data_IF_550242049509
#
_entry.id   IF_550242049509
#
_cell.length_a   1.000
_cell.length_b   1.000
_cell.length_c   1.000
_cell.angle_alpha   90.00
_cell.angle_beta   90.00
_cell.angle_gamma   90.00
#
_symmetry.space_group_name_H-M   'P 1'
#
loop_
_entity.id
_entity.type
_entity.pdbx_description
1 polymer ?
#
# COMPACT_ATOMS: atom_id res chain seq x y z
N UNK A 1 -10.67 6.44 14.52
CA UNK A 1 -9.47 5.72 13.78
C UNK A 1 -9.91 4.62 13.78
N UNK A 2 -9.05 3.45 13.17
CA UNK A 2 -9.02 2.24 12.58
C UNK A 2 -8.29 1.83 13.67
N UNK A 3 -8.35 1.04 14.31
CA UNK A 3 -7.28 -0.13 15.85
C UNK A 3 -6.29 0.29 14.80
N UNK A 4 -5.19 -0.10 15.47
CA UNK A 4 -4.13 -0.74 14.61
C UNK A 4 -3.68 -2.09 14.58
N UNK A 5 -3.39 -2.89 14.09
CA UNK A 5 -3.42 -4.62 13.76
C UNK A 5 -1.64 -5.40 14.11
N UNK A 6 -1.71 -5.20 15.41
CA UNK A 6 0.05 -5.44 15.44
C UNK A 6 0.62 -6.56 14.58
N UNK A 7 1.32 -6.60 14.25
CA UNK A 7 2.31 -7.09 13.43
C UNK A 7 2.49 -8.48 13.87
N UNK A 8 2.60 -9.16 15.11
CA UNK A 8 2.48 -10.54 15.35
C UNK A 8 1.53 -10.86 15.39
N UNK A 9 0.13 -9.99 15.21
CA UNK A 9 -1.71 -10.75 14.56
C UNK A 9 -1.67 -10.87 12.65
N UNK A 10 -1.07 -9.59 12.23
CA UNK A 10 -0.56 -9.84 10.85
C UNK A 10 -0.11 -11.50 10.40
N UNK A 11 1.00 -12.04 11.27
CA UNK A 11 1.90 -13.09 10.88
C UNK A 11 0.79 -14.33 11.33
N UNK A 12 -0.24 -13.99 11.84
CA UNK A 12 -1.54 -15.33 11.88
C UNK A 12 -2.59 -14.84 11.23
N UNK A 13 -2.57 -14.00 10.43
CA UNK A 13 -4.00 -13.09 9.62
C UNK A 13 -3.94 -14.70 8.40
N UNK A 14 -4.85 -15.89 8.39
CA UNK A 14 -4.99 -16.67 7.15
C UNK A 14 -6.07 -16.19 6.30
N UNK A 15 -6.58 -15.21 6.56
CA UNK A 15 -7.78 -14.81 6.08
C UNK A 15 -7.05 -14.64 4.66
N UNK A 16 -7.79 -15.53 3.23
CA UNK A 16 -7.47 -15.07 1.76
C UNK A 16 -7.79 -13.47 1.42
N UNK A 17 -6.82 -13.20 0.19
CA UNK A 17 -7.21 -11.88 -0.19
C UNK A 17 -7.35 -12.68 -1.66
N UNK A 18 -8.36 -11.58 -2.17
CA UNK A 18 -8.99 -11.36 -3.40
C UNK A 18 -8.01 -10.58 -4.39
N UNK A 19 -8.27 -9.47 -3.87
CA UNK A 19 -7.44 -8.51 -4.68
C UNK A 19 -6.66 -7.28 -3.93
N UNK A 20 -5.79 -7.08 -4.39
CA UNK A 20 -4.55 -5.84 -4.07
C UNK A 20 -5.18 -4.46 -4.63
N UNK A 21 -5.88 -3.74 -3.74
CA UNK A 21 -6.69 -2.53 -4.02
C UNK A 21 -5.60 -1.53 -4.07
N UNK A 22 -5.19 -0.43 -4.63
CA UNK A 22 -4.18 0.58 -4.16
C UNK A 22 -4.77 1.85 -3.95
N UNK A 23 -4.93 2.35 -3.15
CA UNK A 23 -5.94 3.94 -3.28
C UNK A 23 -5.35 4.99 -3.17
N UNK A 24 -5.87 5.81 -3.39
CA UNK A 24 -4.85 7.36 -3.49
C UNK A 24 -6.04 8.10 -2.14
N UNK A 25 -5.93 8.57 -1.01
CA UNK A 25 -6.22 8.89 -0.38
C UNK A 25 -6.37 10.64 -0.03
N UNK A 26 -6.95 11.33 -0.39
CA UNK A 26 -6.95 12.78 0.29
C UNK A 26 -7.31 13.66 1.59
N UNK A 27 -7.44 14.66 1.74
CA UNK A 27 -7.74 15.14 2.69
C UNK A 27 -6.37 15.43 3.86
N UNK A 28 -5.18 15.25 3.41
CA UNK A 28 -4.05 15.22 4.45
C UNK A 28 -3.31 16.66 3.79
N UNK A 29 -2.52 17.48 4.73
CA UNK A 29 -2.20 18.37 4.39
C UNK A 29 -0.82 18.47 3.82
N UNK A 30 -0.39 17.43 3.47
CA UNK A 30 0.86 17.47 2.30
C UNK A 30 0.76 16.31 1.42
N UNK A 31 -0.28 16.53 1.09
CA UNK A 31 -1.23 16.27 -0.63
C UNK A 31 -1.59 14.79 -0.16
N UNK A 32 -1.32 13.96 -1.60
CA UNK A 32 -2.26 12.68 -1.61
C UNK A 32 -1.48 11.64 -0.79
N UNK A 33 -2.04 10.78 -0.40
CA UNK A 33 -1.20 9.67 0.62
C UNK A 33 -1.80 8.22 0.03
N UNK A 34 -1.12 7.54 -0.78
CA UNK A 34 -1.06 6.63 -1.26
C UNK A 34 -1.05 4.63 -0.25
N UNK A 35 -1.76 3.75 -0.77
CA UNK A 35 -2.10 3.00 0.58
C UNK A 35 -2.21 1.41 0.04
N UNK A 36 -2.35 0.47 0.42
CA UNK A 36 -2.48 -0.86 -0.48
C UNK A 36 -3.57 -1.14 0.76
N UNK A 37 -4.38 -2.13 0.17
CA UNK A 37 -5.98 -2.36 1.09
C UNK A 37 -5.86 -4.02 0.32
N UNK A 38 -5.41 -4.69 0.93
CA UNK A 38 -5.85 -6.29 1.49
C UNK A 38 -7.17 -6.84 1.21
N UNK A 39 -8.10 -6.60 0.26
CA UNK A 39 -9.22 -7.38 0.03
C UNK A 39 -9.52 -9.07 0.42
N UNK A 40 -10.49 -9.11 1.53
CA UNK A 40 -10.31 -10.50 1.46
C UNK A 40 -11.63 -11.12 0.91
N UNK A 41 -12.15 -12.22 1.03
CA UNK A 41 -12.49 -12.73 0.89
C UNK A 41 -14.27 -12.38 0.64
N UNK A 42 -15.33 -12.68 0.19
CA UNK A 42 -16.36 -11.69 0.43
C UNK A 42 -16.70 -10.37 0.14
N UNK A 43 -15.61 -9.73 -0.29
CA UNK A 43 -15.18 -8.20 -0.95
C UNK A 43 -16.10 -7.31 0.49
N UNK A 44 -15.93 -7.36 1.85
CA UNK A 44 -16.59 -6.20 2.54
C UNK A 44 -15.59 -5.84 3.67
N UNK A 45 -14.79 -6.65 3.57
CA UNK A 45 -13.38 -6.01 4.90
C UNK A 45 -12.06 -6.40 4.04
N UNK A 46 -10.86 -5.36 4.51
CA UNK A 46 -9.83 -5.21 4.32
C UNK A 46 -8.51 -5.29 5.24
N UNK A 47 -7.45 -5.32 4.81
CA UNK A 47 -6.19 -5.20 5.66
C UNK A 47 -5.79 -3.97 5.12
N UNK A 48 -5.71 -2.58 5.48
CA UNK A 48 -4.27 -1.94 5.08
C UNK A 48 -3.18 -2.00 5.35
N UNK A 49 -2.12 -2.08 4.66
CA UNK A 49 -0.86 -1.76 4.61
C UNK A 49 -0.40 -0.28 4.09
N UNK A 50 0.39 0.26 5.18
CA UNK A 50 0.73 1.67 4.47
C UNK A 50 1.96 2.32 5.07
N UNK A 51 2.82 2.69 4.53
CA UNK A 51 4.33 3.06 5.44
C UNK A 51 4.13 5.19 5.95
N UNK A 52 4.57 5.43 7.23
CA UNK A 52 4.07 6.61 7.57
C UNK A 52 5.36 6.44 7.77
N UNK A 53 5.59 8.06 7.02
CA UNK A 53 7.47 9.03 8.18
C UNK A 53 7.18 9.56 9.22
N UNK A 54 8.19 8.92 9.99
CA UNK A 54 8.46 9.80 10.89
C UNK A 54 8.26 11.35 10.78
N UNK A 55 8.12 11.97 11.76
CA UNK A 55 7.73 13.53 12.11
C UNK A 55 9.53 14.21 12.32
N UNK A 56 10.46 13.52 12.62
CA UNK A 56 11.36 14.35 13.07
C UNK A 56 12.78 13.26 13.15
N UNK A 57 12.60 12.62 11.90
CA UNK A 57 13.71 11.57 11.20
C UNK A 57 13.00 11.41 9.68
N UNK A 58 13.94 10.58 8.89
CA UNK A 58 13.83 9.54 7.49
C UNK A 58 13.72 8.80 8.10
N UNK A 59 13.56 8.20 8.74
CA UNK A 59 12.72 6.65 9.36
C UNK A 59 11.36 7.16 8.61
N UNK A 60 10.85 5.30 8.33
CA UNK A 60 9.50 5.11 8.30
C UNK A 60 8.87 3.74 9.12
N UNK A 61 7.61 3.87 9.40
CA UNK A 61 7.13 2.51 9.99
C UNK A 61 6.32 2.26 9.14
N UNK A 62 6.06 0.92 9.15
CA UNK A 62 5.08 -0.01 8.24
C UNK A 62 3.92 -0.02 9.15
N UNK A 63 3.13 0.58 8.95
CA UNK A 63 1.38 0.38 9.75
C UNK A 63 0.42 -0.67 8.91
N UNK A 64 -0.20 -1.82 9.66
CA UNK A 64 -1.43 -2.14 9.76
C UNK A 64 -2.44 -2.13 10.33
N UNK A 65 -3.57 -1.72 9.66
CA UNK A 65 -5.21 -2.05 10.05
C UNK A 65 -6.13 -2.84 9.86
N UNK A 66 -7.15 -2.90 10.19
CA UNK A 66 -8.26 -4.14 9.75
C UNK A 66 -9.20 -3.29 9.68
N UNK A 67 -10.00 -3.36 8.60
CA UNK A 67 -11.12 -2.32 8.02
C UNK A 67 -12.49 -3.61 7.73
N UNK A 68 -13.79 -3.02 8.27
CA UNK A 68 -14.90 -3.31 8.10
C UNK A 68 -15.52 -2.73 6.87
N UNK A 69 -14.84 -2.74 6.01
CA UNK A 69 -15.07 -1.48 4.55
C UNK A 69 -13.29 -2.51 3.73
N UNK A 70 -13.78 -2.21 2.32
CA UNK A 70 -12.67 -2.17 1.42
C UNK A 70 -12.20 -1.08 0.68
N UNK A 71 -12.88 -0.13 0.95
CA UNK A 71 -12.49 1.21 0.55
C UNK A 71 -12.70 2.65 1.86
N UNK A 72 -11.56 3.04 1.48
CA UNK A 72 -11.73 4.58 2.80
C UNK A 72 -12.90 5.27 2.13
N UNK A 73 -13.64 6.14 2.65
CA UNK A 73 -14.28 7.18 2.51
C UNK A 73 -13.35 8.60 2.06
N UNK A 74 -11.71 8.79 2.38
CA UNK A 74 -11.09 9.57 2.26
C UNK A 74 -10.45 9.01 0.85
N UNK A 75 -10.64 8.05 -0.35
CA UNK A 75 -10.18 7.62 -1.22
C UNK A 75 -11.05 8.48 -2.49
N UNK A 76 -10.00 9.03 -3.35
CA UNK A 76 -10.37 9.79 -4.45
C UNK A 76 -10.04 9.13 -5.72
N UNK A 77 -9.04 8.11 -6.01
CA UNK A 77 -8.74 7.42 -6.95
C UNK A 77 -8.19 6.23 -6.30
N UNK A 78 -8.58 4.58 -7.37
CA UNK A 78 -7.94 2.93 -6.64
C UNK A 78 -8.12 2.32 -7.65
N UNK A 79 -6.85 1.57 -8.00
CA UNK A 79 -7.05 0.43 -8.74
C UNK A 79 -6.84 -0.70 -8.10
N UNK A 80 -8.01 -2.06 -8.54
CA UNK A 80 -7.91 -3.77 -7.92
C UNK A 80 -6.91 -4.13 -8.91
N UNK A 81 -6.05 -5.39 -8.31
CA UNK A 81 -5.41 -5.48 -8.78
C UNK A 81 -5.46 -7.11 -8.36
N UNK A 82 -6.31 -8.17 -9.32
CA UNK A 82 -6.72 -9.23 -8.75
C UNK A 82 -5.17 -10.41 -8.45
N UNK A 83 -5.40 -11.32 -7.22
CA UNK A 83 -4.40 -12.08 -7.42
C UNK A 83 -4.55 -12.84 -7.68
N UNK A 84 -3.27 -13.65 -8.38
CA UNK A 84 -3.23 -14.78 -9.57
C UNK A 84 -3.03 -15.59 -8.84
N UNK A 85 -2.30 -16.11 -7.57
CA UNK A 85 -2.18 -17.44 -6.80
C UNK A 85 -2.16 -16.88 -5.66
N UNK A 86 -3.20 -17.73 -4.84
CA UNK A 86 -3.90 -17.80 -3.16
C UNK A 86 -2.74 -17.21 -2.79
N UNK A 87 -3.49 -16.68 -2.10
CA UNK A 87 -2.73 -15.76 -0.64
C UNK A 87 -3.43 -15.54 0.26
N UNK A 88 -2.77 -15.09 1.43
CA UNK A 88 -3.18 -14.55 2.83
C UNK A 88 -2.68 -13.48 2.83
N UNK A 89 -3.21 -12.68 4.31
CA UNK A 89 -2.63 -11.51 4.53
C UNK A 89 -1.21 -11.68 5.49
N UNK A 90 -1.45 -12.67 5.84
CA UNK A 90 0.24 -13.48 6.69
C UNK A 90 0.84 -13.75 5.66
N UNK A 91 1.22 -14.43 4.47
CA UNK A 91 2.16 -14.52 3.18
C UNK A 91 2.23 -13.08 3.04
N UNK A 92 1.73 -12.34 2.39
CA UNK A 92 1.88 -10.43 2.45
C UNK A 92 2.51 -10.42 3.44
N UNK A 93 1.73 -10.28 4.79
CA UNK A 93 3.40 -9.78 6.05
C UNK A 93 4.15 -10.31 5.69
N UNK A 94 4.52 -11.85 5.93
CA UNK A 94 6.03 -12.34 5.74
C UNK A 94 6.40 -11.51 4.24
N UNK A 95 6.24 -11.92 3.42
CA UNK A 95 6.78 -10.89 2.22
C UNK A 95 7.60 -9.66 2.59
N UNK A 96 6.74 -8.60 3.14
CA UNK A 96 7.00 -7.13 3.17
C UNK A 96 8.48 -7.45 5.03
N UNK A 97 7.75 -7.99 5.27
CA UNK A 97 8.96 -8.43 7.01
C UNK A 97 10.65 -8.76 6.22
N UNK A 98 9.91 -10.20 5.68
CA UNK A 98 11.42 -10.80 5.13
C UNK A 98 12.08 -10.01 3.90
N UNK A 99 11.38 -9.20 3.46
CA UNK A 99 12.18 -8.60 2.47
C UNK A 99 12.81 -7.22 2.99
N UNK A 100 13.14 -7.16 4.05
CA UNK A 100 12.85 -5.70 4.74
C UNK A 100 12.47 -4.40 4.58
N UNK A 101 11.18 -4.52 4.16
CA UNK A 101 10.22 -3.46 3.65
C UNK A 101 10.22 -2.39 4.79
N UNK A 102 10.42 -3.23 5.77
CA UNK A 102 9.80 -2.56 7.25
C UNK A 102 10.96 -1.26 7.83
N UNK A 103 12.48 -1.28 7.00
CA UNK A 103 13.59 -1.01 7.53
C UNK A 103 14.02 0.31 5.99
N UNK A 104 12.78 1.05 6.21
CA UNK A 104 12.66 1.77 4.78
C UNK A 104 13.38 3.03 4.75
N UNK A 105 13.73 3.76 4.43
CA UNK A 105 14.02 5.70 4.84
C UNK A 105 13.46 6.23 3.84
N UNK A 106 12.53 7.25 3.88
CA UNK A 106 11.86 8.35 3.49
C UNK A 106 12.52 8.96 3.24
N UNK A 107 13.29 10.05 2.04
CA UNK A 107 14.11 11.39 2.26
C UNK A 107 12.75 12.07 2.21
N UNK A 108 12.92 13.26 3.35
CA UNK A 108 12.20 14.05 3.72
C UNK A 108 10.53 13.53 3.63
N UNK A 109 10.33 12.47 3.80
CA UNK A 109 8.68 11.95 4.28
C UNK A 109 8.38 11.93 2.76
N UNK A 110 8.89 11.70 1.28
CA UNK A 110 7.91 11.56 0.00
C UNK A 110 8.13 10.41 -0.71
N UNK A 111 8.30 9.31 0.12
CA UNK A 111 9.08 8.43 -0.66
C UNK A 111 7.83 7.08 -0.30
N UNK A 112 6.58 7.92 -0.34
CA UNK A 112 5.23 6.70 -0.18
C UNK A 112 4.95 6.13 -0.72
N UNK A 113 4.77 6.66 -2.34
CA UNK A 113 4.42 6.44 -3.81
C UNK A 113 5.76 4.98 -4.24
N UNK A 114 6.98 5.41 -4.11
CA UNK A 114 7.95 4.48 -4.35
C UNK A 114 8.00 3.13 -3.37
N UNK A 115 7.58 3.43 -2.22
CA UNK A 115 7.45 1.94 -1.23
C UNK A 115 6.04 1.03 -1.70
N UNK A 116 5.03 1.62 -2.04
CA UNK A 116 4.02 1.17 -2.39
C UNK A 116 4.28 0.32 -3.79
N UNK A 117 4.71 0.83 -4.77
CA UNK A 117 5.43 0.20 -6.23
C UNK A 117 6.26 -1.13 -5.99
N UNK A 118 7.21 -0.70 -5.03
CA UNK A 118 8.00 -1.34 -4.68
C UNK A 118 7.44 -3.06 -3.64
N UNK A 119 6.66 -2.40 -3.32
CA UNK A 119 5.92 -3.75 -1.98
C UNK A 119 5.16 -4.88 -3.48
N UNK A 120 4.46 -4.10 -4.70
CA UNK A 120 3.93 -4.59 -5.43
C UNK A 120 5.26 -5.20 -6.40
N UNK A 121 6.08 -5.05 -6.65
CA UNK A 121 6.83 -5.47 -7.34
C UNK A 121 7.11 -6.98 -6.80
N UNK A 122 7.52 -6.81 -5.43
CA UNK A 122 7.56 -7.89 -4.35
C UNK A 122 7.09 -9.30 -4.83
N UNK A 123 5.20 -8.38 -4.92
CA UNK A 123 3.98 -9.27 -4.69
C UNK A 123 3.86 -10.07 -6.30
N UNK A 124 4.66 -9.02 -7.17
CA UNK A 124 4.91 -10.08 -8.55
C UNK A 124 5.74 -10.93 -8.50
N UNK A 125 7.08 -10.66 -7.72
CA UNK A 125 8.13 -11.89 -7.65
C UNK A 125 7.72 -13.06 -6.92
N UNK A 126 7.12 -13.10 -6.19
CA UNK A 126 6.77 -14.00 -5.21
C UNK A 126 4.90 -14.45 -6.10
N UNK A 127 4.89 -14.08 -7.82
CA UNK A 127 3.56 -14.57 -8.01
C UNK A 127 2.04 -14.24 -7.45
N UNK A 128 1.98 -13.39 -6.46
CA UNK A 128 0.80 -13.03 -6.31
C UNK A 128 -0.23 -12.53 -7.05
N UNK A 129 0.63 -11.59 -7.83
CA UNK A 129 -0.10 -10.61 -9.05
C UNK A 129 0.37 -10.98 -10.04
N UNK A 130 0.04 -9.95 -11.20
CA UNK A 130 0.57 -10.35 -12.26
C UNK A 130 1.27 -8.96 -12.81
N UNK A 131 2.63 -9.17 -13.45
CA UNK A 131 3.57 -7.88 -13.85
C UNK A 131 2.85 -6.45 -14.99
N UNK A 132 1.81 -7.11 -15.73
CA UNK A 132 1.23 -6.26 -16.36
C UNK A 132 0.90 -5.03 -15.95
N UNK A 133 -0.32 -5.39 -14.93
CA UNK A 133 -1.01 -4.96 -14.16
C UNK A 133 -0.46 -3.54 -13.20
N UNK A 134 0.82 -4.23 -13.01
CA UNK A 134 1.59 -3.35 -11.71
C UNK A 134 2.86 -2.36 -12.64
N UNK A 135 2.76 -3.06 -14.29
CA UNK A 135 3.20 -1.87 -15.24
C UNK A 135 2.58 -0.86 -15.82
N UNK A 136 1.45 -0.80 -15.58
CA UNK A 136 0.07 -0.43 -16.16
C UNK A 136 0.03 0.57 -15.11
N UNK A 137 0.11 0.58 -13.93
CA UNK A 137 0.43 1.91 -12.79
C UNK A 137 1.11 2.67 -12.35
N UNK A 138 2.46 2.39 -13.09
CA UNK A 138 3.65 3.46 -12.66
C UNK A 138 3.39 4.23 -12.88
N UNK A 139 2.46 4.85 -14.20
CA UNK A 139 2.29 5.94 -14.80
C UNK A 139 1.83 6.47 -13.76
N UNK A 140 0.40 6.32 -12.96
CA UNK A 140 -0.20 6.90 -11.80
C UNK A 140 0.13 7.28 -10.71
N UNK A 141 1.46 6.80 -10.41
CA UNK A 141 2.12 6.98 -9.24
C UNK A 141 2.97 8.34 -9.39
N UNK A 142 3.15 8.62 -10.66
CA UNK A 142 3.52 9.63 -11.14
C UNK A 142 2.74 11.12 -10.46
N UNK A 143 1.74 11.17 -9.98
CA UNK A 143 0.73 12.17 -10.27
C UNK A 143 0.21 12.73 -8.41
N UNK A 144 -0.19 13.94 -8.72
CA UNK A 144 -1.15 14.40 -7.50
C UNK A 144 -2.45 14.36 -8.27
N UNK A 145 -3.56 13.74 -7.37
CA UNK A 145 -4.73 14.01 -7.34
C UNK A 145 -5.49 15.07 -6.70
N UNK A 146 -6.02 15.54 -7.72
CA UNK A 146 -7.32 16.53 -7.27
C UNK A 146 -8.88 15.83 -6.19
N UNK A 147 -9.32 16.90 -5.85
CA UNK A 147 -10.67 15.78 -5.24
C UNK A 147 -11.85 15.37 -5.69
N UNK A 148 -11.85 15.36 -6.71
CA UNK A 148 -12.40 14.45 -7.52
C UNK A 148 -11.41 13.25 -8.19
N UNK A 149 -10.35 12.71 -7.91
CA UNK A 149 -9.85 11.92 -8.89
C UNK A 149 -8.85 12.24 -9.62
N UNK A 150 -8.80 13.25 -10.34
CA UNK A 150 -8.06 13.81 -11.36
C UNK A 150 -6.50 14.10 -11.48
N UNK A 151 -5.86 13.66 -12.58
CA UNK A 151 -4.62 14.26 -12.37
C UNK A 151 -4.53 15.77 -12.37
N UNK A 152 -3.66 16.07 -11.38
CA UNK A 152 -3.72 17.81 -11.28
C UNK A 152 -2.30 18.41 -11.80
N UNK A 153 -1.05 17.77 -10.80
CA UNK A 153 0.04 17.61 -11.59
C UNK A 153 1.01 16.50 -11.19
N UNK A 154 2.21 16.61 -12.14
CA UNK A 154 3.29 15.67 -11.81
C UNK A 154 3.92 15.52 -10.59
N UNK A 155 4.26 14.73 -9.76
CA UNK A 155 4.56 14.32 -8.51
C UNK A 155 5.91 12.64 -8.88
N UNK A 156 6.90 13.61 -9.44
CA UNK A 156 8.22 12.32 -9.50
C UNK A 156 7.74 11.47 -8.02
N UNK A 157 8.15 10.12 -8.45
CA UNK A 157 8.33 9.57 -7.40
C UNK A 157 9.64 9.35 -6.78
N UNK A 158 10.07 10.02 -5.68
CA UNK A 158 11.37 10.13 -4.80
C UNK A 158 11.24 8.26 -4.29
N UNK A 159 12.32 8.26 -5.06
CA UNK A 159 13.29 6.43 -4.48
C UNK A 159 13.91 7.07 -2.73
N UNK A 160 13.11 5.96 -2.20
CA UNK A 160 14.11 6.11 -0.62
C UNK A 160 14.83 3.92 -0.33
N UNK A 161 15.93 4.21 0.64
CA UNK A 161 16.67 3.74 0.80
C UNK A 161 15.69 2.04 1.62
N UNK A 162 16.70 1.02 1.35
CA UNK A 162 15.77 -0.32 2.04
C UNK A 162 17.18 -0.78 2.58
N UNK A 163 17.17 -1.19 3.66
CA UNK A 163 18.09 -2.11 4.57
C UNK A 163 17.88 -3.45 4.89
#
# INVERSE_FOLDING_TARGET
>A
MPKPFPVQAVFREHRPVMYIRIAVLGGFDNGNHFSLFLVHAGNETSTRCTVRADRDTETSTVEWSNHNYTLSHSAIVWWDIPVQRACTVSDIGHMVYDNGRFQYEMPGGRGRRWWTYTILQDMVECGFIGRYEVKSLYMNFGYFYNQNGQRDREMPMVEGTFY
#
